data_IF_791188502139
#
_entry.id   IF_791188502139
#
_cell.length_a   1.000
_cell.length_b   1.000
_cell.length_c   1.000
_cell.angle_alpha   90.00
_cell.angle_beta   90.00
_cell.angle_gamma   90.00
#
_symmetry.space_group_name_H-M   'P 1'
#
loop_
_entity.id
_entity.type
_entity.pdbx_description
1 polymer ?
#
# COMPACT_ATOMS: atom_id res chain seq x y z
N UNK A 1 6.05 0.06 -14.26
CA UNK A 1 6.70 1.62 -14.16
C UNK A 1 5.07 3.10 -14.66
N UNK A 2 3.87 2.14 -14.09
CA UNK A 2 2.57 3.51 -14.63
C UNK A 2 2.30 4.11 -12.88
N UNK A 3 2.80 4.95 -12.67
CA UNK A 3 2.65 5.58 -11.21
C UNK A 3 1.43 6.48 -11.89
N UNK A 4 0.35 6.65 -10.96
CA UNK A 4 -0.82 7.88 -11.23
C UNK A 4 -0.56 9.14 -10.72
N UNK A 5 -0.14 10.01 -11.92
CA UNK A 5 -0.26 11.06 -11.61
C UNK A 5 -1.01 12.42 -10.45
N UNK A 6 -0.49 13.03 -9.51
CA UNK A 6 -1.44 13.95 -8.85
C UNK A 6 -2.17 14.51 -8.81
N UNK A 7 -3.76 13.78 -8.81
CA UNK A 7 -4.59 14.42 -9.03
C UNK A 7 -5.27 14.57 -7.72
N UNK A 8 -5.23 15.64 -6.91
CA UNK A 8 -5.77 16.26 -5.55
C UNK A 8 -5.56 15.45 -4.59
N UNK A 9 -4.55 15.53 -3.69
CA UNK A 9 -4.18 14.83 -2.27
C UNK A 9 -5.13 14.24 -1.61
N UNK A 10 -5.12 13.12 -2.14
CA UNK A 10 -5.66 11.91 -1.74
C UNK A 10 -4.58 11.51 -0.72
N UNK A 11 -5.18 10.97 0.62
CA UNK A 11 -4.20 10.56 2.04
C UNK A 11 -4.22 8.96 1.05
N UNK A 12 -2.98 8.51 0.87
CA UNK A 12 -2.99 7.22 0.39
C UNK A 12 -2.60 6.49 1.19
N UNK A 13 -2.73 5.42 1.23
CA UNK A 13 -2.72 4.27 1.83
C UNK A 13 -1.67 2.59 1.09
N UNK A 14 -0.52 3.00 1.34
CA UNK A 14 0.35 1.97 1.47
C UNK A 14 0.16 0.53 1.42
N UNK A 15 -0.33 -0.34 0.35
CA UNK A 15 0.08 -2.05 0.66
C UNK A 15 0.86 -2.63 0.25
N UNK A 16 0.96 -3.73 0.54
CA UNK A 16 2.10 -4.84 0.15
C UNK A 16 0.94 -5.70 -0.61
N UNK A 17 1.41 -5.84 -2.02
CA UNK A 17 0.96 -7.01 -3.14
C UNK A 17 0.67 -8.36 -2.67
N UNK A 18 -0.25 -9.03 -2.48
CA UNK A 18 0.08 -10.33 -2.40
C UNK A 18 0.62 -11.38 -3.59
N UNK A 19 1.36 -11.83 -3.63
CA UNK A 19 1.58 -12.81 -4.54
C UNK A 19 1.02 -14.07 -4.81
N UNK A 20 0.49 -14.63 -4.01
CA UNK A 20 -0.88 -15.88 -4.25
C UNK A 20 -1.89 -15.81 -5.02
N UNK A 21 -2.04 -16.11 -6.22
CA UNK A 21 -3.36 -16.01 -7.08
C UNK A 21 -4.50 -16.14 -6.29
N UNK A 22 -4.59 -16.95 -5.56
CA UNK A 22 -5.67 -17.17 -4.54
C UNK A 22 -6.45 -15.87 -4.06
N UNK A 23 -5.21 -15.23 -3.29
CA UNK A 23 -6.04 -13.85 -3.00
C UNK A 23 -5.35 -12.25 -3.62
N UNK A 24 -5.14 -12.72 -4.38
CA UNK A 24 -5.01 -11.52 -5.63
C UNK A 24 -5.75 -10.93 -5.61
N UNK A 25 -5.83 -9.44 -4.87
CA UNK A 25 -6.64 -8.81 -5.06
C UNK A 25 -7.70 -8.25 -3.49
N UNK A 26 -7.41 -9.42 -2.99
CA UNK A 26 -8.27 -9.43 -1.53
C UNK A 26 -7.95 -8.55 -1.00
N UNK A 27 -6.52 -8.40 -0.37
CA UNK A 27 -6.14 -7.34 0.27
C UNK A 27 -6.69 -5.71 0.04
N UNK A 28 -6.13 -5.24 -1.46
CA UNK A 28 -6.73 -4.11 -1.70
C UNK A 28 -8.68 -4.01 -1.51
N UNK A 29 -9.05 -4.63 -1.82
CA UNK A 29 -10.72 -4.71 -1.78
C UNK A 29 -11.14 -4.54 -0.57
N UNK A 30 -10.83 -5.12 0.52
CA UNK A 30 -10.59 -5.26 1.83
C UNK A 30 -10.39 -3.97 2.68
N UNK A 31 -9.13 -3.49 2.44
CA UNK A 31 -8.59 -2.07 2.30
C UNK A 31 -9.36 -0.49 1.79
N UNK A 32 -9.64 -1.16 0.40
CA UNK A 32 -10.79 0.35 -0.33
C UNK A 32 -11.76 0.47 0.96
N UNK A 33 -12.46 -0.80 0.92
CA UNK A 33 -13.70 -1.16 2.03
C UNK A 33 -13.43 -0.54 3.45
N UNK A 34 -12.52 -0.54 4.21
CA UNK A 34 -12.44 -0.08 5.22
C UNK A 34 -12.04 1.64 5.36
N UNK A 35 -10.75 2.07 4.01
CA UNK A 35 -10.98 3.26 4.50
C UNK A 35 -11.43 3.56 2.85
N UNK A 36 -12.33 4.00 2.67
CA UNK A 36 -13.26 5.21 1.70
C UNK A 36 -12.04 5.92 1.07
N UNK A 37 -12.08 7.31 1.67
CA UNK A 37 -11.52 8.36 1.80
C UNK A 37 -9.78 8.17 1.50
N UNK A 38 -9.56 7.42 1.26
CA UNK A 38 -7.81 6.76 1.04
C UNK A 38 -7.74 6.16 -0.21
N UNK A 39 -6.77 6.56 -1.21
CA UNK A 39 -6.17 5.71 -2.64
C UNK A 39 -5.54 4.73 -1.88
N UNK A 40 -6.28 3.33 -2.00
CA UNK A 40 -5.19 2.31 -2.07
C UNK A 40 -3.96 1.86 -2.83
N UNK A 41 -2.65 2.18 -2.56
CA UNK A 41 -1.83 2.03 -3.60
C UNK A 41 -0.99 0.66 -3.31
N UNK A 42 -0.70 -0.52 -4.04
CA UNK A 42 -0.58 -1.73 -3.75
C UNK A 42 1.42 -1.60 -4.76
N UNK A 43 1.88 -1.66 -3.41
CA UNK A 43 3.83 -1.70 -4.16
C UNK A 43 4.18 -3.75 -4.03
N UNK A 44 4.68 -4.05 -5.23
CA UNK A 44 5.41 -5.12 -5.08
C UNK A 44 6.58 -4.63 -4.11
N UNK A 45 6.96 -5.38 -3.00
CA UNK A 45 8.31 -5.17 -1.81
C UNK A 45 8.95 -6.77 -1.97
N UNK A 46 9.21 -7.08 -3.07
CA UNK A 46 9.83 -8.55 -2.37
C UNK A 46 10.97 -8.45 -2.09
N UNK A 47 11.50 -7.33 -3.31
CA UNK A 47 13.13 -6.80 -2.40
C UNK A 47 13.11 -6.99 -0.71
N UNK A 48 12.19 -6.14 0.07
CA UNK A 48 12.27 -5.74 1.58
C UNK A 48 11.90 -6.58 2.36
N UNK A 49 10.73 -7.55 2.11
CA UNK A 49 10.66 -8.74 2.42
C UNK A 49 10.82 -9.61 2.39
N UNK A 50 11.91 -9.83 1.54
CA UNK A 50 13.02 -10.74 1.14
C UNK A 50 14.49 -10.67 2.56
N UNK A 51 14.13 -9.48 3.31
CA UNK A 51 15.03 -9.15 4.83
C UNK A 51 14.09 -9.73 5.82
N UNK A 52 13.15 -9.62 5.66
CA UNK A 52 12.17 -10.43 6.57
C UNK A 52 11.16 -9.57 7.26
N UNK A 53 11.02 -8.66 6.46
CA UNK A 53 10.04 -7.26 7.07
C UNK A 53 9.19 -6.90 6.13
N UNK A 54 8.58 -5.66 6.05
CA UNK A 54 7.37 -5.26 5.27
C UNK A 54 7.18 -3.10 5.19
N UNK A 55 6.45 -2.82 4.58
CA UNK A 55 6.46 -1.85 4.27
C UNK A 55 6.61 -0.69 5.84
N UNK A 56 5.78 -1.23 6.60
CA UNK A 56 5.26 -0.80 8.15
C UNK A 56 6.63 -0.90 8.84
N UNK A 57 7.24 -1.44 8.62
CA UNK A 57 8.96 -2.52 9.29
C UNK A 57 9.83 -1.18 9.11
N UNK A 58 9.71 -0.29 7.44
CA UNK A 58 10.81 0.48 7.37
C UNK A 58 10.36 2.07 7.55
N UNK A 59 9.24 2.16 8.14
CA UNK A 59 8.28 3.89 7.35
C UNK A 59 8.16 3.88 8.96
N UNK A 60 8.33 5.50 9.59
CA UNK A 60 8.27 5.95 10.80
C UNK A 60 7.19 7.56 9.87
N UNK A 61 5.91 7.65 10.72
CA UNK A 61 5.24 8.62 10.57
C UNK A 61 5.45 9.99 11.07
N UNK A 62 5.40 11.08 10.32
CA UNK A 62 6.27 12.70 11.36
C UNK A 62 4.34 13.15 11.38
N UNK A 63 3.98 13.71 12.41
CA UNK A 63 3.05 14.39 12.45
C UNK A 63 3.34 15.82 12.11
N UNK A 64 2.09 16.17 11.59
CA UNK A 64 2.07 17.35 11.14
C UNK A 64 1.65 18.18 12.21
N UNK A 65 2.23 19.91 12.20
CA UNK A 65 2.21 20.79 13.01
C UNK A 65 1.28 21.06 12.91
#
# INVERSE_FOLDING_TARGET
MNQPGPGRAAHALFAQRAQQLADQGKAHRLLASLYPGRQVIQLDIDAIAAGGGGIHCVTHQQPGL
#
